data_IF_842756839070
#
_entry.id   IF_842756839070
#
_cell.length_a   1.000
_cell.length_b   1.000
_cell.length_c   1.000
_cell.angle_alpha   90.00
_cell.angle_beta   90.00
_cell.angle_gamma   90.00
#
_symmetry.space_group_name_H-M   'P 1'
#
loop_
_entity.id
_entity.type
_entity.pdbx_description
1 polymer ?
#
# COMPACT_ATOMS: atom_id res chain seq x y z
N UNK A 1 16.03 20.17 3.96
CA UNK A 1 14.70 20.05 3.67
C UNK A 1 14.14 18.90 2.82
N UNK A 2 13.91 17.90 3.56
CA UNK A 2 13.35 16.25 3.21
C UNK A 2 12.73 16.00 4.45
N UNK A 3 11.83 16.46 4.65
CA UNK A 3 10.53 15.82 5.87
C UNK A 3 9.41 15.00 5.38
N UNK A 4 8.48 15.66 4.35
CA UNK A 4 7.87 15.91 3.90
C UNK A 4 7.54 14.25 3.02
N UNK A 5 9.04 13.79 2.33
CA UNK A 5 8.71 12.28 1.70
C UNK A 5 8.59 11.50 2.09
N UNK A 6 9.54 11.66 3.07
CA UNK A 6 9.35 10.18 4.37
C UNK A 6 7.99 10.27 4.53
N UNK A 7 7.35 11.14 5.18
CA UNK A 7 5.92 10.80 5.35
C UNK A 7 4.92 10.21 4.81
N UNK A 8 5.16 10.03 3.50
CA UNK A 8 4.02 10.10 2.39
C UNK A 8 4.71 8.72 2.36
N UNK A 9 6.19 8.15 2.43
CA UNK A 9 6.56 6.78 1.74
C UNK A 9 6.22 5.97 3.30
N UNK A 10 6.28 6.57 4.01
CA UNK A 10 5.50 5.47 5.50
C UNK A 10 4.46 5.08 5.63
N UNK A 11 3.46 5.97 4.98
CA UNK A 11 2.30 5.81 4.98
C UNK A 11 1.41 4.52 4.08
N UNK A 12 2.64 4.96 2.45
CA UNK A 12 2.18 4.00 1.82
C UNK A 12 2.69 2.78 2.25
N UNK A 13 3.83 2.45 2.10
CA UNK A 13 4.89 1.53 2.99
C UNK A 13 3.79 0.57 3.64
N UNK A 14 3.07 1.39 5.02
CA UNK A 14 1.90 0.69 6.06
C UNK A 14 1.02 0.09 5.14
N UNK A 15 0.21 1.25 4.23
CA UNK A 15 -0.69 0.45 3.84
C UNK A 15 -0.57 -0.58 2.38
N UNK A 16 0.24 -0.58 1.91
CA UNK A 16 1.35 -2.14 1.11
C UNK A 16 1.41 -3.29 1.69
N UNK A 17 1.94 -3.14 2.72
CA UNK A 17 1.96 -4.36 3.96
C UNK A 17 0.45 -4.49 4.59
N UNK A 18 -0.27 -3.61 4.72
CA UNK A 18 -1.14 -3.90 5.43
C UNK A 18 -2.35 -4.63 4.01
N UNK A 19 -2.24 -4.63 2.55
CA UNK A 19 -3.07 -4.85 1.73
C UNK A 19 -1.80 -6.43 1.15
N UNK A 20 -1.07 -6.32 0.72
CA UNK A 20 -0.20 -7.42 1.11
C UNK A 20 -0.15 -8.69 2.26
N UNK A 21 -0.73 -8.44 3.44
CA UNK A 21 -1.12 -9.66 4.41
C UNK A 21 -2.42 -10.10 4.29
N UNK A 22 -3.72 -8.95 3.21
CA UNK A 22 -5.25 -9.36 3.56
C UNK A 22 -5.50 -10.50 1.90
N UNK A 23 -5.35 -11.54 2.39
CA UNK A 23 -6.06 -12.94 2.56
C UNK A 23 -7.01 -12.35 0.91
N UNK A 24 -8.38 -11.55 1.34
CA UNK A 24 -9.52 -11.45 0.37
C UNK A 24 -9.46 -9.61 0.73
N UNK A 25 -8.86 -8.86 -0.58
CA UNK A 25 -8.75 -7.40 -0.52
C UNK A 25 -10.32 -6.60 -0.68
N UNK A 26 -10.47 -5.73 -0.10
CA UNK A 26 -11.75 -5.34 0.05
C UNK A 26 -11.78 -4.49 -1.81
N UNK A 27 -12.95 -4.63 -2.00
CA UNK A 27 -13.16 -4.08 -3.80
C UNK A 27 -14.22 -2.72 -3.28
N UNK A 28 -13.87 -1.72 -3.82
CA UNK A 28 -12.70 -1.36 -4.33
C UNK A 28 -11.68 -0.52 -3.07
N UNK A 29 -10.42 -1.18 -3.56
CA UNK A 29 -8.97 -1.20 -3.03
C UNK A 29 -8.72 0.15 -2.59
N UNK A 30 -8.63 1.23 -3.40
CA UNK A 30 -8.45 2.12 -3.53
C UNK A 30 -9.11 3.22 -2.53
N UNK A 31 -10.68 3.67 -1.89
CA UNK A 31 -11.21 4.24 -1.76
C UNK A 31 -10.75 3.62 -0.11
N UNK A 32 -11.00 2.25 -0.06
CA UNK A 32 -10.56 1.55 1.32
C UNK A 32 -9.36 2.33 1.86
N UNK A 33 -8.55 2.34 0.50
CA UNK A 33 -7.02 2.63 1.68
C UNK A 33 -7.00 4.14 2.20
N UNK A 34 -7.62 4.98 1.00
CA UNK A 34 -7.60 6.48 1.48
C UNK A 34 -8.20 6.74 2.34
N UNK A 35 -9.73 6.15 2.75
CA UNK A 35 -10.71 6.42 4.17
C UNK A 35 -9.84 5.27 5.59
N UNK A 36 -8.65 4.51 5.03
CA UNK A 36 -8.12 3.77 6.38
C UNK A 36 -7.23 4.42 6.54
N UNK A 37 -6.14 4.81 5.68
CA UNK A 37 -5.00 5.95 5.72
C UNK A 37 -4.80 6.87 5.62
N UNK A 38 -6.05 7.38 5.11
CA UNK A 38 -6.01 9.10 4.43
C UNK A 38 -5.11 9.69 3.59
N UNK A 39 -5.20 8.35 2.70
CA UNK A 39 -3.99 9.05 1.78
C UNK A 39 -4.24 9.61 0.37
N UNK A 40 -3.60 10.02 -0.37
CA UNK A 40 -3.87 10.83 -1.68
C UNK A 40 -4.12 8.87 -2.57
N UNK A 41 -4.82 9.84 -3.89
CA UNK A 41 -5.26 8.85 -4.89
C UNK A 41 -3.95 8.53 -5.40
N UNK A 42 -3.11 9.11 -6.08
CA UNK A 42 -2.09 8.50 -6.39
C UNK A 42 -0.89 7.62 -5.56
N UNK A 43 -0.81 7.72 -4.24
CA UNK A 43 -0.55 6.83 -2.76
C UNK A 43 -1.10 5.68 -2.96
N UNK A 44 -2.39 5.64 -2.93
CA UNK A 44 -2.78 4.78 -2.82
C UNK A 44 -2.80 3.54 -4.14
N UNK A 45 -2.57 4.12 -5.16
CA UNK A 45 -2.32 3.58 -6.25
C UNK A 45 -0.82 2.75 -6.22
N UNK A 46 0.18 3.50 -5.93
CA UNK A 46 1.18 3.08 -5.20
C UNK A 46 1.46 1.99 -4.23
N UNK A 47 0.42 2.10 -3.23
CA UNK A 47 0.16 0.89 -2.53
C UNK A 47 -0.37 -0.01 -2.36
N UNK A 48 -0.71 -0.18 -3.95
CA UNK A 48 -1.74 -1.22 -4.03
C UNK A 48 -0.26 -1.74 -5.36
N UNK A 49 0.32 -1.16 -6.09
CA UNK A 49 1.26 -1.74 -6.83
C UNK A 49 2.22 -2.40 -5.70
N UNK A 50 3.35 -1.77 -4.84
CA UNK A 50 3.82 -2.27 -3.86
C UNK A 50 3.27 -3.87 -2.97
N UNK A 51 1.95 -3.54 -3.04
CA UNK A 51 1.45 -4.62 -2.31
C UNK A 51 1.80 -6.20 -3.30
N UNK A 52 1.08 -5.81 -4.29
CA UNK A 52 1.54 -6.91 -5.60
C UNK A 52 2.67 -7.99 -5.32
N UNK A 53 3.69 -6.49 -5.86
CA UNK A 53 5.35 -7.01 -5.61
C UNK A 53 5.68 -7.42 -4.51
N UNK A 54 5.31 -7.13 -3.08
CA UNK A 54 5.73 -7.91 -2.35
C UNK A 54 4.85 -9.56 -1.91
N UNK A 55 3.73 -9.31 -2.66
CA UNK A 55 2.84 -10.91 -2.99
C UNK A 55 3.86 -11.48 -3.94
N UNK A 56 4.07 -11.31 -5.14
CA UNK A 56 5.29 -12.06 -5.82
C UNK A 56 6.40 -12.36 -4.93
N UNK A 57 6.97 -11.32 -4.31
CA UNK A 57 7.90 -11.84 -3.75
C UNK A 57 7.94 -12.78 -2.58
N UNK A 58 7.29 -12.66 -2.02
CA UNK A 58 7.04 -14.07 -1.30
C UNK A 58 6.82 -15.37 -2.08
N UNK A 59 5.38 -15.58 -2.65
CA UNK A 59 5.52 -16.54 -3.75
C UNK A 59 7.14 -16.85 -4.13
N UNK A 60 7.75 -15.83 -4.71
CA UNK A 60 9.20 -16.55 -5.82
C UNK A 60 10.26 -17.29 -4.58
N UNK A 61 10.10 -16.18 -3.48
CA UNK A 61 10.80 -17.05 -2.38
C UNK A 61 10.50 -17.70 -0.71
N UNK A 62 9.43 -17.84 -1.06
CA UNK A 62 8.84 -18.82 -0.27
C UNK A 62 8.77 -20.21 -0.10
#
# INVERSE_FOLDING_TARGET
>A
MTGADHEHSDSVVVAAQWLADQCAPPRPIVPALRQRFGLAPLQACEAIARARDMKICRAAFG
#
